data_IF_737262553053
#
_entry.id   IF_737262553053
#
_cell.length_a   1.000
_cell.length_b   1.000
_cell.length_c   1.000
_cell.angle_alpha   90.00
_cell.angle_beta   90.00
_cell.angle_gamma   90.00
#
_symmetry.space_group_name_H-M   'P 1'
#
loop_
_entity.id
_entity.type
_entity.pdbx_description
1 polymer ?
#
# COMPACT_ATOMS: atom_id res chain seq x y z
N UNK A 1 7.02 0.47 -22.05
CA UNK A 1 5.85 -0.27 -21.50
C UNK A 1 6.55 0.21 -19.73
N UNK A 2 5.22 0.79 -19.09
CA UNK A 2 4.95 1.06 -17.43
C UNK A 2 4.95 -0.55 -16.66
N UNK A 3 6.42 -0.86 -15.90
CA UNK A 3 6.08 -2.03 -14.80
C UNK A 3 5.71 -1.56 -13.67
N UNK A 4 4.90 -2.06 -12.78
CA UNK A 4 4.67 -2.38 -11.31
C UNK A 4 4.91 -3.65 -10.43
N UNK A 5 5.31 -3.70 -9.64
CA UNK A 5 5.69 -4.20 -8.90
C UNK A 5 5.31 -4.01 -7.35
N UNK A 6 4.86 -5.28 -6.33
CA UNK A 6 4.28 -4.78 -4.78
C UNK A 6 4.81 -6.10 -4.29
N UNK A 7 5.00 -5.80 -3.30
CA UNK A 7 5.65 -6.85 -1.85
C UNK A 7 5.42 -6.19 -0.73
N UNK A 8 4.53 -7.43 0.22
CA UNK A 8 3.99 -7.08 1.15
C UNK A 8 5.05 -8.00 2.40
N UNK A 9 5.43 -7.96 3.12
CA UNK A 9 6.01 -8.71 4.08
C UNK A 9 6.09 -8.30 5.48
N UNK A 10 6.39 -9.03 6.22
CA UNK A 10 6.52 -9.01 8.04
C UNK A 10 7.31 -8.55 8.33
N UNK A 11 8.09 -7.90 8.76
CA UNK A 11 9.09 -7.30 9.75
C UNK A 11 9.35 -7.35 10.92
N UNK A 12 10.51 -7.72 11.50
CA UNK A 12 10.36 -8.16 12.80
C UNK A 12 9.67 -6.45 13.60
N UNK A 13 9.06 -7.46 14.63
CA UNK A 13 8.34 -6.19 15.70
C UNK A 13 6.72 -6.20 15.07
N UNK A 14 5.86 -6.70 14.77
CA UNK A 14 4.49 -6.65 13.82
C UNK A 14 4.62 -5.35 13.14
N UNK A 15 5.31 -4.96 12.08
CA UNK A 15 5.49 -3.79 10.95
C UNK A 15 5.51 -4.94 9.85
N UNK A 16 4.40 -4.38 9.16
CA UNK A 16 4.29 -4.79 7.48
C UNK A 16 4.22 -3.76 6.95
N UNK A 17 5.52 -4.49 6.28
CA UNK A 17 6.48 -3.39 4.84
C UNK A 17 5.92 -3.40 3.37
N UNK A 18 5.28 -2.88 3.10
CA UNK A 18 4.66 -2.53 1.88
C UNK A 18 5.67 -2.07 0.92
N UNK A 19 6.26 -2.63 -0.22
CA UNK A 19 7.11 -2.06 -1.17
C UNK A 19 6.63 -1.83 -2.82
N UNK A 20 6.01 -0.77 -2.95
CA UNK A 20 5.65 -0.34 -4.58
C UNK A 20 6.85 0.20 -5.10
N UNK A 21 6.84 -0.21 -6.52
CA UNK A 21 7.54 -0.03 -7.49
C UNK A 21 7.32 0.24 -9.08
N UNK A 22 7.29 1.34 -9.15
CA UNK A 22 6.73 1.69 -10.56
C UNK A 22 7.94 1.84 -11.22
N UNK A 23 8.69 1.29 -12.97
CA UNK A 23 8.89 1.81 -13.77
C UNK A 23 8.36 1.94 -15.16
N UNK A 24 8.55 3.27 -15.54
CA UNK A 24 8.36 3.57 -17.24
C UNK A 24 9.01 4.05 -17.69
N UNK A 25 9.83 4.98 -18.82
CA UNK A 25 10.53 5.70 -19.52
C UNK A 25 11.02 6.52 -19.42
N UNK A 26 9.94 7.29 -18.33
CA UNK A 26 10.73 8.36 -17.60
C UNK A 26 10.61 8.25 -16.16
N UNK A 27 10.25 7.27 -15.22
CA UNK A 27 10.05 7.33 -13.89
C UNK A 27 10.96 6.07 -13.42
N UNK A 28 11.34 6.20 -12.46
CA UNK A 28 11.83 4.96 -11.47
C UNK A 28 11.11 5.40 -10.33
N UNK A 29 9.88 5.01 -9.70
CA UNK A 29 9.58 5.00 -8.48
C UNK A 29 9.57 3.86 -7.48
N UNK A 30 10.51 4.19 -6.33
CA UNK A 30 10.12 3.03 -5.19
C UNK A 30 9.57 3.94 -4.21
N UNK A 31 8.25 3.25 -3.61
CA UNK A 31 7.71 3.87 -2.16
C UNK A 31 7.69 2.67 -1.17
N UNK A 32 8.41 2.55 -0.07
CA UNK A 32 8.31 2.02 0.83
C UNK A 32 7.14 2.67 2.14
N UNK A 33 6.50 1.78 2.76
CA UNK A 33 5.64 1.82 3.59
C UNK A 33 5.51 0.55 4.53
N UNK A 34 5.96 1.25 5.88
CA UNK A 34 5.60 0.35 7.01
C UNK A 34 4.52 0.88 8.19
N UNK A 35 3.55 0.27 8.06
CA UNK A 35 2.00 -0.32 8.67
C UNK A 35 2.33 -1.18 10.22
N UNK A 36 1.73 -0.11 11.56
CA UNK A 36 1.53 -1.41 12.45
C UNK A 36 0.46 -1.95 12.17
N UNK A 37 0.61 -3.73 12.51
CA UNK A 37 -0.24 -4.76 12.92
C UNK A 37 -1.75 -4.13 13.33
N UNK A 38 -1.36 -3.55 14.77
CA UNK A 38 -3.41 -3.18 15.01
C UNK A 38 -3.82 -2.09 14.87
N UNK A 39 -3.05 -1.11 14.16
CA UNK A 39 -3.97 0.34 14.33
C UNK A 39 -3.93 0.66 12.58
N UNK A 40 -2.97 -0.24 11.57
CA UNK A 40 -2.82 -0.02 10.22
C UNK A 40 -1.88 1.21 10.06
N UNK A 41 -1.82 1.88 11.26
CA UNK A 41 -1.17 3.19 11.01
C UNK A 41 0.26 3.34 10.08
N UNK A 42 0.60 4.13 9.43
CA UNK A 42 1.83 4.53 8.95
C UNK A 42 2.84 4.67 9.94
N UNK A 43 3.64 4.10 10.04
CA UNK A 43 4.75 4.48 11.12
C UNK A 43 6.08 4.65 10.25
N UNK A 44 6.08 4.49 9.25
CA UNK A 44 7.65 4.80 8.34
C UNK A 44 6.81 5.49 6.92
N UNK A 45 7.23 5.63 6.20
CA UNK A 45 6.99 6.25 4.55
C UNK A 45 8.54 6.54 3.60
N UNK A 46 8.96 6.44 2.75
CA UNK A 46 10.28 6.70 2.24
C UNK A 46 9.61 6.72 0.65
N UNK A 47 9.81 7.67 -0.42
CA UNK A 47 10.06 7.68 -1.44
C UNK A 47 10.83 7.86 -1.83
N UNK A 48 12.01 6.88 -2.83
CA UNK A 48 12.93 7.50 -3.90
C UNK A 48 12.45 7.33 -5.37
N UNK A 49 12.88 8.20 -6.28
CA UNK A 49 12.58 8.26 -7.33
C UNK A 49 14.01 8.42 -8.38
N UNK A 50 14.64 6.99 -8.33
CA UNK A 50 15.66 7.23 -9.03
C UNK A 50 15.97 7.46 -10.18
N UNK A 51 14.84 7.86 -10.75
CA UNK A 51 14.31 8.24 -12.54
C UNK A 51 13.08 9.39 -12.03
N UNK A 52 13.68 10.29 -12.78
CA UNK A 52 12.58 11.67 -12.33
C UNK A 52 12.49 12.36 -14.19
N UNK A 53 11.48 13.39 -14.86
CA UNK A 53 12.10 14.17 -15.97
C UNK A 53 12.25 15.59 -15.17
N UNK A 54 12.27 15.64 -13.86
CA UNK A 54 12.72 17.03 -13.69
C UNK A 54 13.08 17.45 -12.22
N UNK A 55 13.49 18.07 -11.65
CA UNK A 55 13.86 18.21 -10.33
C UNK A 55 12.89 18.55 -9.36
N UNK A 56 12.13 19.05 -10.14
CA UNK A 56 10.78 19.36 -8.97
C UNK A 56 9.97 18.40 -8.85
N UNK A 57 10.05 17.19 -9.18
CA UNK A 57 9.09 16.12 -8.91
C UNK A 57 9.55 15.26 -7.29
N UNK A 58 10.87 16.06 -6.72
CA UNK A 58 11.80 15.28 -5.57
C UNK A 58 10.89 16.24 -4.44
N UNK A 59 10.21 17.26 -4.72
CA UNK A 59 8.93 18.31 -3.93
C UNK A 59 8.19 17.49 -3.06
N UNK A 60 7.65 16.26 -3.62
CA UNK A 60 6.72 15.47 -3.24
C UNK A 60 7.05 14.15 -2.47
N UNK A 61 8.36 14.16 -2.16
CA UNK A 61 9.02 13.13 -1.27
C UNK A 61 8.61 14.08 0.33
N UNK A 62 8.83 15.50 0.55
CA UNK A 62 7.92 15.69 1.84
C UNK A 62 6.88 15.81 2.25
N UNK A 63 5.89 15.70 1.02
CA UNK A 63 4.75 15.88 1.34
C UNK A 63 4.43 14.22 1.56
N UNK A 64 5.11 13.50 0.91
CA UNK A 64 4.90 11.98 0.82
C UNK A 64 4.69 11.76 3.08
N UNK A 65 5.85 12.50 3.79
CA UNK A 65 5.94 12.59 4.69
C UNK A 65 4.81 12.69 5.82
N UNK A 66 3.67 13.72 5.27
CA UNK A 66 2.93 14.37 6.12
C UNK A 66 2.00 12.88 6.17
N UNK A 67 1.90 12.19 5.97
CA UNK A 67 1.18 10.92 5.73
C UNK A 67 1.17 9.77 7.21
N UNK A 68 2.76 10.09 7.94
CA UNK A 68 2.71 9.71 8.98
C UNK A 68 1.38 9.37 9.82
N UNK A 69 1.29 7.93 10.25
CA UNK A 69 -0.01 8.23 11.66
C UNK A 69 -1.15 8.37 10.53
N UNK A 70 -1.31 8.28 9.65
CA UNK A 70 -2.74 7.74 8.77
C UNK A 70 -2.86 6.36 9.05
N UNK A 71 -3.81 6.11 9.31
CA UNK A 71 -4.07 4.55 9.32
C UNK A 71 -4.92 4.12 7.63
N UNK A 72 -4.64 3.25 7.00
CA UNK A 72 -4.81 2.54 5.65
C UNK A 72 -6.23 2.62 5.77
N UNK A 73 -6.53 1.96 6.96
CA UNK A 73 -8.18 1.97 6.98
C UNK A 73 -9.14 3.00 7.17
N UNK A 74 -8.26 4.17 7.29
CA UNK A 74 -9.20 5.18 7.46
C UNK A 74 -10.15 5.53 6.36
N UNK A 75 -11.59 5.54 6.54
CA UNK A 75 -12.50 5.63 5.39
C UNK A 75 -12.27 6.69 4.32
N UNK A 76 -11.35 7.98 4.91
CA UNK A 76 -11.45 8.99 3.99
C UNK A 76 -10.14 9.09 3.92
N UNK A 77 -9.11 7.77 3.46
CA UNK A 77 -7.67 7.83 3.28
C UNK A 77 -7.56 8.28 1.67
N UNK A 78 -7.92 8.11 0.95
CA UNK A 78 -8.00 8.41 -0.43
C UNK A 78 -8.29 9.79 -0.49
N UNK A 79 -9.09 10.69 0.12
CA UNK A 79 -9.36 11.92 -0.21
C UNK A 79 -8.43 12.71 0.91
N UNK A 80 -7.66 12.24 1.66
CA UNK A 80 -6.94 12.58 2.59
C UNK A 80 -5.09 12.43 1.85
N UNK A 81 -4.76 11.46 1.07
CA UNK A 81 -4.26 11.52 0.12
C UNK A 81 -3.99 12.41 -1.18
N UNK A 82 -5.11 12.46 -1.45
CA UNK A 82 -5.53 14.01 -2.83
C UNK A 82 -5.20 14.98 -1.78
N UNK A 83 -5.41 15.22 -0.74
CA UNK A 83 -4.89 16.94 -0.14
C UNK A 83 -4.02 16.83 0.32
N UNK A 84 -2.89 15.65 0.51
CA UNK A 84 -1.20 15.75 0.82
C UNK A 84 -0.82 15.83 -0.39
N UNK A 85 -1.13 14.93 -1.48
CA UNK A 85 -0.01 15.08 -2.50
C UNK A 85 -0.89 15.26 -4.12
N UNK A 86 -1.79 15.53 -4.26
CA UNK A 86 -2.90 16.04 -5.40
C UNK A 86 -2.16 17.41 -5.86
N UNK A 87 -2.62 17.02 -7.13
CA UNK A 87 -2.39 18.89 -7.78
C UNK A 87 -0.32 19.16 -8.21
N UNK A 88 -0.10 19.87 -7.61
CA UNK A 88 1.01 20.15 -7.71
C UNK A 88 2.44 19.54 -6.50
N UNK A 89 1.40 18.76 -5.42
CA UNK A 89 2.41 18.81 -4.13
C UNK A 89 2.26 16.99 -4.67
N UNK A 90 2.32 16.72 -5.36
CA UNK A 90 2.86 15.19 -5.74
C UNK A 90 2.26 15.45 -7.48
N UNK A 91 3.20 13.49 -7.99
CA UNK A 91 2.72 13.56 -9.33
C UNK A 91 1.28 12.58 -8.98
N UNK A 92 0.70 12.73 -10.50
CA UNK A 92 0.05 11.53 -10.52
C UNK A 92 0.55 10.08 -10.20
N UNK A 93 1.56 9.68 -10.41
CA UNK A 93 2.33 8.24 -10.38
C UNK A 93 2.21 7.71 -9.09
N UNK A 94 2.87 8.70 -7.81
CA UNK A 94 3.11 8.66 -6.50
C UNK A 94 2.09 8.32 -6.07
N UNK A 95 0.77 8.94 -6.34
CA UNK A 95 -0.36 9.26 -6.21
C UNK A 95 -1.15 7.95 -6.09
N UNK A 96 -1.18 7.47 -7.28
CA UNK A 96 -1.45 6.55 -8.12
C UNK A 96 -1.03 4.82 -7.45
N UNK A 97 0.22 5.64 -7.27
CA UNK A 97 1.24 3.93 -6.37
C UNK A 97 0.46 3.71 -4.99
N UNK A 98 0.26 5.09 -4.31
CA UNK A 98 0.05 5.00 -3.11
C UNK A 98 -1.45 4.31 -2.72
N UNK A 99 -2.18 4.90 -3.69
CA UNK A 99 -3.93 4.17 -3.94
C UNK A 99 -3.30 2.44 -4.22
N UNK A 100 -2.55 2.06 -4.78
CA UNK A 100 -2.81 0.45 -5.27
C UNK A 100 -1.91 0.15 -4.21
N UNK A 101 -0.85 0.74 -2.96
CA UNK A 101 -0.09 -0.18 -2.03
C UNK A 101 -1.28 -0.25 -1.11
N UNK A 102 -2.24 0.91 -0.81
CA UNK A 102 -3.33 0.75 -0.01
C UNK A 102 -4.51 -0.46 -0.47
N UNK A 103 -4.70 -0.60 -1.67
CA UNK A 103 -5.46 -2.11 -2.14
C UNK A 103 -5.11 -3.14 -1.86
N UNK A 104 -3.43 -2.87 -2.28
CA UNK A 104 -2.60 -4.18 -1.64
C UNK A 104 -2.09 -4.59 -0.14
N UNK A 105 -2.37 -3.85 0.63
CA UNK A 105 -2.21 -4.22 1.67
C UNK A 105 -3.32 -4.61 2.67
N UNK A 106 -4.33 -5.12 2.24
CA UNK A 106 -5.56 -5.32 2.40
C UNK A 106 -5.19 -6.81 1.96
N UNK A 107 -4.77 -7.20 1.28
CA UNK A 107 -3.79 -8.93 1.33
C UNK A 107 -3.27 -9.40 2.24
N UNK A 108 -3.21 -8.12 3.15
CA UNK A 108 -2.46 -8.39 4.59
C UNK A 108 -3.55 -8.65 5.75
N UNK A 109 -4.52 -8.03 5.63
CA UNK A 109 -5.49 -8.34 6.65
C UNK A 109 -5.91 -9.41 6.54
N UNK A 110 -5.41 -10.38 5.27
CA UNK A 110 -6.01 -11.69 5.99
C UNK A 110 -4.91 -12.30 6.92
N UNK A 111 -5.26 -13.05 8.12
CA UNK A 111 -4.04 -13.77 8.98
C UNK A 111 -3.25 -14.42 8.48
N UNK A 112 -4.18 -15.25 7.50
CA UNK A 112 -3.72 -16.28 6.72
C UNK A 112 -4.81 -16.29 4.87
N UNK A 113 -4.53 -16.88 4.09
CA UNK A 113 -5.49 -17.15 2.69
C UNK A 113 -6.48 -18.06 3.29
N UNK A 114 -7.47 -18.40 2.75
CA UNK A 114 -8.17 -18.98 2.84
C UNK A 114 -7.54 -20.42 2.32
N UNK A 115 -8.25 -21.12 3.47
CA UNK A 115 -8.06 -22.72 3.82
C UNK A 115 -8.34 -23.59 2.23
N UNK A 116 -7.94 -24.69 1.87
CA UNK A 116 -8.15 -25.33 1.23
C UNK A 116 -9.80 -25.55 0.92
N UNK A 117 -10.30 -25.36 2.46
CA UNK A 117 -12.17 -25.38 1.78
C UNK A 117 -12.62 -23.79 2.21
N UNK A 118 -11.56 -22.84 1.99
CA UNK A 118 -12.06 -21.66 1.31
C UNK A 118 -12.43 -20.88 2.63
N UNK A 119 -11.66 -21.31 4.00
CA UNK A 119 -12.45 -20.74 5.18
C UNK A 119 -11.27 -19.75 5.60
N UNK A 120 -11.70 -18.50 6.16
CA UNK A 120 -10.82 -17.51 6.35
C UNK A 120 -11.07 -17.00 8.05
N UNK A 121 -10.24 -16.08 8.38
CA UNK A 121 -10.21 -15.55 9.72
C UNK A 121 -9.66 -13.64 9.23
N UNK A 122 -10.00 -13.18 9.69
CA UNK A 122 -9.25 -12.09 9.61
C UNK A 122 -9.54 -10.98 11.45
N UNK A 123 -8.46 -11.55 12.34
CA UNK A 123 -8.84 -11.42 13.61
C UNK A 123 -8.88 -9.39 13.95
N UNK A 124 -7.79 -8.87 12.90
CA UNK A 124 -7.99 -7.40 12.84
C UNK A 124 -9.17 -6.43 12.74
N UNK A 125 -10.38 -7.65 12.34
CA UNK A 125 -11.92 -6.90 11.92
C UNK A 125 -12.76 -7.57 12.73
N UNK A 126 -12.81 -8.76 13.43
CA UNK A 126 -13.50 -9.50 14.29
C UNK A 126 -14.56 -10.03 13.22
N UNK A 127 -14.21 -10.74 12.14
CA UNK A 127 -14.00 -11.60 11.07
C UNK A 127 -14.21 -12.59 10.55
N UNK A 128 -14.67 -14.12 10.33
CA UNK A 128 -14.01 -15.11 9.99
C UNK A 128 -15.58 -15.48 9.10
N UNK A 129 -15.34 -16.62 7.88
CA UNK A 129 -16.41 -16.98 6.98
C UNK A 129 -15.58 -17.80 5.98
N UNK A 130 -16.62 -18.04 4.79
CA UNK A 130 -15.96 -18.88 3.88
C UNK A 130 -16.20 -18.21 2.39
N UNK A 131 -14.93 -18.78 1.65
CA UNK A 131 -14.61 -17.90 0.45
C UNK A 131 -15.71 -19.02 -0.19
N UNK A 132 -16.65 -18.47 -1.07
CA UNK A 132 -17.49 -19.39 -2.05
C UNK A 132 -17.16 -19.69 -3.22
N UNK A 133 -15.73 -19.25 -3.55
CA UNK A 133 -15.42 -19.31 -5.23
C UNK A 133 -14.81 -20.57 -5.28
N UNK A 134 -15.46 -20.82 -6.80
CA UNK A 134 -14.89 -22.32 -7.92
C UNK A 134 -13.47 -22.60 -7.40
N UNK A 135 -13.08 -21.73 -6.95
CA UNK A 135 -11.33 -22.14 -7.15
C UNK A 135 -11.45 -23.00 -5.55
N UNK A 136 -11.98 -22.88 -5.17
CA UNK A 136 -11.86 -23.83 -3.16
C UNK A 136 -12.64 -24.69 -3.27
N UNK A 137 -13.60 -25.00 -4.58
CA UNK A 137 -14.51 -25.48 -4.66
C UNK A 137 -14.26 -26.85 -5.30
N UNK A 138 -13.08 -26.75 -6.55
CA UNK A 138 -12.92 -27.89 -7.03
C UNK A 138 -12.25 -29.13 -5.84
N UNK A 139 -12.69 -29.82 -5.75
CA UNK A 139 -11.49 -31.49 -5.24
C UNK A 139 -12.06 -31.97 -6.45
#
# INVERSE_FOLDING_TARGET
MRTQKFLAETDEDTLKRITAEMEDEYHHIILRIWVEDSQYSIVRIELEMPRHPEDRCLDCIKNVEKLMGLSLQHPQFRRRLLKTLGGERGCSHVLELLHQAQDYTRSIFWDKPPDKNGRYTISTLDQEGEVRCIAFRKK
#
